data_IF_594387358408
#
_entry.id   IF_594387358408
#
_cell.length_a   1.000
_cell.length_b   1.000
_cell.length_c   1.000
_cell.angle_alpha   90.00
_cell.angle_beta   90.00
_cell.angle_gamma   90.00
#
_symmetry.space_group_name_H-M   'P 1'
#
loop_
_entity.id
_entity.type
_entity.pdbx_description
1 polymer ?
#
# COMPACT_ATOMS: atom_id res chain seq x y z
N UNK A 1 4.92 23.58 -31.79
CA UNK A 1 4.64 24.71 -30.68
C UNK A 1 5.84 23.67 -29.06
N UNK A 2 5.94 24.68 -28.60
CA UNK A 2 6.35 24.14 -27.37
C UNK A 2 5.45 23.36 -26.46
N UNK A 3 5.80 22.49 -25.06
CA UNK A 3 5.42 22.18 -24.27
C UNK A 3 4.48 23.23 -23.24
N UNK A 4 5.25 24.02 -22.95
CA UNK A 4 4.82 25.29 -22.03
C UNK A 4 3.86 26.03 -22.96
N UNK A 5 3.87 25.88 -24.56
CA UNK A 5 2.61 26.97 -25.61
C UNK A 5 1.47 26.01 -25.50
N UNK A 6 1.68 25.04 -25.55
CA UNK A 6 0.07 24.04 -25.23
C UNK A 6 -0.56 23.76 -24.20
N UNK A 7 0.08 23.64 -22.55
CA UNK A 7 -0.74 24.13 -21.83
C UNK A 7 -1.72 24.71 -21.66
N UNK A 8 -1.70 26.16 -21.72
CA UNK A 8 -2.45 26.71 -21.75
C UNK A 8 -3.73 26.26 -22.53
N UNK A 9 -4.24 25.76 -23.77
CA UNK A 9 -4.93 25.74 -24.80
C UNK A 9 -5.35 24.36 -24.13
N UNK A 10 -4.70 23.57 -24.04
CA UNK A 10 -6.13 22.30 -23.16
C UNK A 10 -5.83 22.25 -21.08
N UNK A 11 -7.03 21.47 -21.64
CA UNK A 11 -7.73 21.55 -19.90
C UNK A 11 -6.59 19.96 -19.54
N UNK A 12 -5.45 20.03 -19.39
CA UNK A 12 -4.14 18.46 -18.80
C UNK A 12 -3.50 19.10 -18.46
N UNK A 13 -3.07 18.48 -16.98
CA UNK A 13 -2.00 18.87 -16.46
C UNK A 13 -0.45 18.72 -17.40
N UNK A 14 0.71 19.21 -17.39
CA UNK A 14 1.50 18.75 -17.97
C UNK A 14 2.26 17.78 -18.24
N UNK A 15 2.22 16.72 -17.48
CA UNK A 15 2.41 15.57 -17.61
C UNK A 15 1.60 14.39 -18.38
N UNK A 16 0.60 14.64 -18.22
CA UNK A 16 -0.71 14.08 -19.06
C UNK A 16 -0.55 14.71 -20.46
N UNK A 17 -0.22 15.86 -20.82
CA UNK A 17 -0.33 16.06 -22.33
C UNK A 17 0.82 15.96 -22.58
N UNK A 18 2.22 15.48 -21.55
CA UNK A 18 3.44 15.07 -22.63
C UNK A 18 3.08 13.61 -22.81
N UNK A 19 2.38 13.15 -22.26
CA UNK A 19 2.20 11.11 -22.64
C UNK A 19 1.02 11.23 -24.07
N UNK A 20 -0.07 12.02 -23.69
CA UNK A 20 -0.67 11.80 -25.09
C UNK A 20 -0.05 12.57 -26.16
N UNK A 21 0.92 13.79 -26.27
CA UNK A 21 1.45 14.41 -27.49
C UNK A 21 2.61 13.01 -28.04
N UNK A 22 3.00 12.17 -26.38
CA UNK A 22 4.17 10.80 -27.50
C UNK A 22 3.23 9.63 -27.52
N UNK A 23 1.95 9.58 -27.38
CA UNK A 23 0.73 8.39 -27.64
C UNK A 23 0.79 9.22 -29.59
N UNK A 24 0.19 10.35 -29.55
CA UNK A 24 -0.26 10.86 -31.00
C UNK A 24 1.28 10.88 -32.39
N UNK A 25 2.52 10.98 -31.51
CA UNK A 25 3.88 11.17 -31.93
C UNK A 25 4.17 9.36 -32.82
N UNK A 26 3.53 8.60 -31.81
CA UNK A 26 3.30 6.82 -32.02
C UNK A 26 2.84 6.83 -33.17
N UNK A 27 1.39 7.54 -32.88
CA UNK A 27 0.45 7.44 -34.32
C UNK A 27 0.23 8.45 -35.44
N UNK A 28 1.55 8.73 -35.47
CA UNK A 28 1.82 9.26 -36.64
C UNK A 28 0.86 10.85 -36.50
N UNK A 29 0.38 11.59 -35.93
CA UNK A 29 -0.60 12.40 -36.02
C UNK A 29 -0.05 13.54 -35.30
N UNK A 30 1.09 13.95 -34.78
CA UNK A 30 1.77 15.09 -34.06
C UNK A 30 3.32 14.19 -34.60
N UNK A 31 4.16 15.44 -34.65
CA UNK A 31 6.09 14.58 -34.80
C UNK A 31 6.37 15.76 -33.91
N UNK A 32 7.71 15.14 -32.68
CA UNK A 32 8.55 15.81 -32.33
C UNK A 32 9.84 16.46 -32.64
N UNK A 33 10.04 17.60 -32.32
CA UNK A 33 10.90 18.38 -33.47
C UNK A 33 11.69 19.19 -31.98
N UNK A 34 13.12 19.73 -32.44
CA UNK A 34 14.06 20.69 -31.78
C UNK A 34 12.52 21.76 -31.56
N UNK A 35 12.20 21.83 -30.41
CA UNK A 35 11.22 23.41 -30.02
C UNK A 35 10.05 22.87 -29.79
N UNK A 36 9.84 21.70 -29.88
CA UNK A 36 8.95 21.06 -29.61
C UNK A 36 7.59 20.35 -30.22
N UNK A 37 6.68 19.98 -30.47
CA UNK A 37 5.33 19.43 -31.75
C UNK A 37 5.42 20.07 -32.49
N UNK A 38 5.13 19.36 -33.69
CA UNK A 38 4.28 19.55 -34.53
C UNK A 38 3.44 19.08 -35.21
N UNK A 39 2.30 19.21 -35.70
CA UNK A 39 1.24 18.82 -36.36
C UNK A 39 1.77 18.32 -37.88
N UNK A 40 1.44 16.88 -38.39
CA UNK A 40 1.82 15.99 -39.51
C UNK A 40 0.64 16.06 -40.43
N UNK A 41 -0.57 17.13 -40.33
CA UNK A 41 -1.56 17.15 -40.91
C UNK A 41 -2.88 15.92 -41.57
N UNK A 42 -1.84 14.62 -40.51
CA UNK A 42 -2.52 13.58 -40.63
C UNK A 42 -3.99 12.77 -40.04
N UNK A 43 -4.52 13.45 -40.41
CA UNK A 43 -6.10 12.73 -39.30
C UNK A 43 -5.79 12.01 -38.31
N UNK A 44 -5.90 11.86 -37.47
CA UNK A 44 -5.87 11.27 -36.30
C UNK A 44 -7.48 11.12 -35.33
N UNK A 45 -7.86 9.55 -35.45
CA UNK A 45 -8.96 9.07 -35.03
C UNK A 45 -9.21 8.07 -33.80
N UNK A 46 -9.37 8.31 -32.41
CA UNK A 46 -9.49 7.48 -31.31
C UNK A 46 -9.82 5.90 -31.64
N UNK A 47 -8.86 5.30 -31.75
CA UNK A 47 -9.24 3.39 -31.81
C UNK A 47 -10.31 2.85 -30.57
N UNK A 48 -11.57 3.69 -30.65
CA UNK A 48 -12.39 3.10 -29.39
C UNK A 48 -12.82 1.56 -29.49
N UNK A 49 -12.61 0.69 -30.84
CA UNK A 49 -12.85 -0.40 -30.88
C UNK A 49 -11.37 -1.78 -30.16
N UNK A 50 -10.60 -1.23 -30.45
CA UNK A 50 -8.97 -1.62 -30.01
C UNK A 50 -9.11 -1.10 -28.34
N UNK A 51 -9.38 -0.59 -27.95
CA UNK A 51 -9.64 0.01 -26.59
C UNK A 51 -11.09 -0.68 -26.06
N UNK A 52 -12.04 -1.27 -26.48
CA UNK A 52 -13.13 -1.56 -25.98
C UNK A 52 -12.91 -3.00 -26.24
N UNK A 53 -11.94 -4.10 -27.16
CA UNK A 53 -11.71 -5.30 -27.04
C UNK A 53 -10.59 -5.25 -26.05
N UNK A 54 -9.83 -4.67 -25.81
CA UNK A 54 -8.21 -4.22 -24.56
C UNK A 54 -9.65 -4.29 -23.51
N UNK A 55 -10.37 -3.68 -23.10
CA UNK A 55 -11.45 -3.62 -21.84
C UNK A 55 -12.52 -5.07 -21.78
N UNK A 56 -12.94 -5.67 -22.83
CA UNK A 56 -13.00 -7.03 -22.67
C UNK A 56 -12.64 -7.98 -22.02
N UNK A 57 -11.29 -7.91 -22.71
CA UNK A 57 -10.01 -8.89 -22.28
C UNK A 57 -9.86 -9.33 -20.39
N UNK A 58 -10.04 -7.52 -20.21
CA UNK A 58 -9.74 -7.14 -18.82
C UNK A 58 -11.00 -7.57 -17.86
N UNK A 59 -11.54 -8.06 -17.97
CA UNK A 59 -13.00 -7.98 -17.56
C UNK A 59 -13.02 -10.12 -17.95
N UNK A 60 -12.82 -10.40 -18.73
CA UNK A 60 -12.50 -11.92 -18.95
C UNK A 60 -11.46 -12.35 -17.60
N UNK A 61 -10.08 -11.88 -17.69
CA UNK A 61 -9.33 -12.04 -16.68
C UNK A 61 -9.98 -11.47 -15.39
N UNK A 62 -10.49 -10.67 -14.69
CA UNK A 62 -11.13 -10.70 -13.85
C UNK A 62 -12.15 -11.51 -13.24
N UNK A 63 -13.24 -11.87 -14.35
CA UNK A 63 -13.73 -13.00 -14.22
C UNK A 63 -13.64 -14.33 -13.72
N UNK A 64 -12.37 -14.32 -14.46
CA UNK A 64 -11.60 -15.66 -14.54
C UNK A 64 -10.73 -16.07 -13.00
N UNK A 65 -10.75 -14.46 -12.34
CA UNK A 65 -9.90 -15.10 -10.78
C UNK A 65 -10.89 -14.99 -9.81
N UNK A 66 -12.67 -14.29 -10.66
CA UNK A 66 -12.98 -14.73 -9.40
C UNK A 66 -13.82 -15.92 -9.26
N UNK A 67 -13.58 -16.49 -10.37
CA UNK A 67 -14.07 -18.04 -10.63
C UNK A 67 -13.24 -19.15 -10.44
N UNK A 68 -11.78 -18.80 -10.27
CA UNK A 68 -11.04 -19.58 -9.45
C UNK A 68 -11.21 -19.30 -7.99
N UNK A 69 -11.24 -17.89 -7.32
CA UNK A 69 -11.73 -18.14 -5.78
C UNK A 69 -12.55 -18.68 -5.62
N UNK A 70 -14.01 -18.64 -6.27
CA UNK A 70 -15.44 -19.43 -5.79
C UNK A 70 -15.24 -20.95 -6.50
N UNK A 71 -14.69 -21.50 -7.36
CA UNK A 71 -14.11 -22.77 -8.09
C UNK A 71 -14.54 -23.79 -6.98
N UNK A 72 -15.50 -24.66 -6.97
CA UNK A 72 -15.86 -26.31 -6.34
C UNK A 72 -14.76 -26.99 -6.51
N UNK A 73 -14.53 -27.21 -8.08
CA UNK A 73 -13.54 -28.21 -8.84
C UNK A 73 -12.27 -27.56 -8.15
N UNK A 74 -11.00 -28.80 -9.18
CA UNK A 74 -9.42 -29.12 -8.31
C UNK A 74 -9.44 -27.27 -9.16
N UNK A 75 -8.44 -26.75 -8.19
CA UNK A 75 -7.81 -24.94 -8.35
C UNK A 75 -6.79 -25.40 -9.72
N UNK A 76 -6.60 -26.43 -9.22
CA UNK A 76 -5.14 -26.77 -10.26
C UNK A 76 -5.37 -27.03 -11.59
N UNK A 77 -6.23 -28.27 -11.85
CA UNK A 77 -6.71 -28.42 -13.15
C UNK A 77 -7.66 -26.85 -13.66
N UNK A 78 -8.07 -25.90 -12.92
CA UNK A 78 -8.41 -24.53 -13.42
C UNK A 78 -7.75 -23.35 -13.95
N UNK A 79 -6.06 -23.57 -13.33
CA UNK A 79 -5.51 -23.16 -13.68
C UNK A 79 -5.00 -23.43 -14.75
N UNK A 80 -4.43 -24.61 -15.26
CA UNK A 80 -4.21 -25.12 -15.81
C UNK A 80 -5.07 -24.94 -17.65
N UNK A 81 -5.98 -25.48 -17.73
CA UNK A 81 -7.08 -24.77 -18.72
C UNK A 81 -7.38 -23.38 -19.14
N UNK A 82 -7.04 -22.39 -17.66
CA UNK A 82 -7.14 -21.09 -17.83
C UNK A 82 -5.30 -20.82 -18.95
N UNK A 83 -4.74 -21.74 -18.83
CA UNK A 83 -3.18 -21.72 -19.57
C UNK A 83 -3.38 -22.39 -20.98
N UNK A 84 -4.78 -23.12 -21.26
CA UNK A 84 -4.49 -23.95 -22.49
C UNK A 84 -3.86 -25.17 -22.54
N UNK A 85 -3.70 -25.63 -21.39
CA UNK A 85 -3.06 -26.88 -21.06
C UNK A 85 -3.73 -28.06 -21.18
N UNK A 86 -3.66 -28.40 -22.56
CA UNK A 86 -4.25 -29.85 -23.21
C UNK A 86 -4.45 -31.64 -22.24
N UNK A 87 -3.34 -31.25 -21.30
CA UNK A 87 -2.99 -32.25 -19.97
C UNK A 87 -4.01 -32.04 -18.84
N UNK A 88 -4.38 -30.96 -18.76
CA UNK A 88 -5.12 -30.39 -17.42
C UNK A 88 -6.66 -31.50 -16.83
N UNK A 89 -6.09 -32.08 -15.83
CA UNK A 89 -6.64 -32.80 -14.91
C UNK A 89 -6.72 -32.66 -13.51
N UNK A 90 -7.60 -34.02 -12.08
CA UNK A 90 -7.36 -33.19 -11.23
C UNK A 90 -6.12 -33.57 -10.59
N UNK A 91 -5.47 -32.76 -9.54
CA UNK A 91 -4.00 -32.62 -9.24
C UNK A 91 -4.29 -33.81 -7.63
N UNK A 92 -5.09 -33.71 -7.19
CA UNK A 92 -4.99 -34.68 -5.73
C UNK A 92 -4.58 -33.84 -4.75
N UNK A 93 -3.85 -32.45 -5.00
CA UNK A 93 -3.24 -31.88 -4.00
C UNK A 93 -3.46 -30.40 -3.55
N UNK A 94 -4.94 -29.76 -3.97
CA UNK A 94 -5.30 -28.28 -3.84
C UNK A 94 -6.70 -28.37 -2.93
N UNK A 95 -6.47 -27.68 -2.14
CA UNK A 95 -7.29 -27.73 -1.02
C UNK A 95 -9.23 -27.81 -1.22
N UNK A 96 -9.22 -27.81 -2.72
CA UNK A 96 -10.77 -28.25 -2.93
C UNK A 96 -10.51 -29.90 -3.26
N UNK A 97 -9.30 -30.60 -4.02
CA UNK A 97 -8.90 -31.71 -4.03
C UNK A 97 -8.90 -32.81 -2.35
N UNK A 98 -7.91 -32.13 -1.46
CA UNK A 98 -7.38 -32.77 -0.27
C UNK A 98 -7.75 -32.39 0.98
N UNK A 99 -9.20 -31.73 0.95
CA UNK A 99 -9.73 -30.88 1.34
C UNK A 99 -8.97 -29.75 2.54
N UNK A 100 -9.49 -28.98 3.94
CA UNK A 100 -8.71 -27.85 4.39
C UNK A 100 -8.12 -28.52 5.28
N UNK A 101 -6.64 -27.73 4.92
CA UNK A 101 -5.33 -28.35 5.48
C UNK A 101 -4.86 -27.83 6.39
N UNK A 102 -5.56 -26.83 6.76
CA UNK A 102 -5.99 -26.02 8.25
C UNK A 102 -7.40 -25.97 8.97
N UNK A 103 -7.27 -26.30 10.09
CA UNK A 103 -8.34 -26.04 11.12
C UNK A 103 -8.86 -24.53 11.18
N UNK A 104 -10.05 -24.12 11.78
CA UNK A 104 -10.24 -23.32 12.32
C UNK A 104 -9.78 -23.25 14.16
N UNK A 105 -8.89 -24.03 14.22
CA UNK A 105 -8.50 -24.09 15.62
C UNK A 105 -7.17 -23.55 15.65
N UNK A 106 -7.06 -22.56 16.82
CA UNK A 106 -5.61 -22.46 17.31
C UNK A 106 -5.22 -23.03 18.25
N UNK A 107 -4.40 -23.32 18.76
CA UNK A 107 -3.62 -24.06 20.20
C UNK A 107 -3.57 -22.75 21.11
N UNK A 108 -4.18 -23.56 22.57
CA UNK A 108 -3.83 -22.38 23.40
C UNK A 108 -2.67 -21.71 23.97
N UNK A 109 -1.84 -22.22 23.50
CA UNK A 109 -0.25 -21.42 23.69
C UNK A 109 0.12 -20.37 22.40
N UNK A 110 -0.45 -20.89 20.95
CA UNK A 110 -0.19 -19.77 20.26
C UNK A 110 -1.66 -18.70 20.31
N UNK A 111 -2.58 -18.75 20.96
CA UNK A 111 -3.87 -18.33 21.20
C UNK A 111 -2.30 -16.90 22.44
N UNK A 112 -2.14 -17.34 23.07
CA UNK A 112 -1.98 -16.57 24.39
C UNK A 112 -0.42 -16.09 23.93
N UNK A 113 0.79 -16.58 23.15
CA UNK A 113 1.33 -15.89 22.59
C UNK A 113 1.40 -14.53 21.23
N UNK A 114 -0.08 -14.94 20.58
CA UNK A 114 -0.05 -13.71 19.80
C UNK A 114 -0.88 -12.71 20.78
N UNK A 115 -1.60 -13.27 21.93
CA UNK A 115 -2.12 -11.97 22.83
C UNK A 115 -1.17 -11.41 23.26
N UNK A 116 0.00 -11.89 24.49
CA UNK A 116 0.88 -11.20 24.62
C UNK A 116 1.71 -10.51 23.40
N UNK A 117 2.25 -10.73 22.49
CA UNK A 117 2.42 -9.82 21.15
C UNK A 117 1.80 -8.99 21.09
N UNK A 118 0.65 -9.09 20.94
CA UNK A 118 -0.67 -8.17 20.99
C UNK A 118 -0.82 -7.02 21.99
N UNK A 119 -0.62 -7.31 23.05
CA UNK A 119 -0.20 -6.25 24.28
C UNK A 119 0.97 -5.55 24.31
N UNK A 120 2.02 -6.05 23.76
CA UNK A 120 3.00 -5.59 24.43
C UNK A 120 3.36 -4.19 23.98
N UNK A 121 3.53 -3.05 25.07
CA UNK A 121 3.95 -1.76 24.35
C UNK A 121 4.05 -1.67 23.27
N UNK A 122 3.70 -0.51 22.99
CA UNK A 122 4.33 -0.58 21.44
C UNK A 122 5.64 0.23 20.81
N UNK A 123 5.78 0.69 19.68
CA UNK A 123 7.23 1.14 19.36
C UNK A 123 7.53 2.07 20.61
N UNK A 124 8.22 2.50 21.03
CA UNK A 124 9.21 3.75 21.59
C UNK A 124 9.24 4.73 20.48
N UNK A 125 8.90 6.04 20.89
CA UNK A 125 8.50 7.14 20.35
C UNK A 125 9.63 7.89 21.06
N UNK A 126 10.50 8.24 20.42
CA UNK A 126 11.93 9.16 20.72
C UNK A 126 11.39 10.91 21.05
N UNK A 127 11.69 11.40 22.18
CA UNK A 127 11.61 13.02 21.93
C UNK A 127 12.19 13.89 20.80
N UNK A 128 11.17 14.09 20.52
CA UNK A 128 11.52 15.99 19.55
C UNK A 128 12.88 16.35 20.33
N UNK A 129 14.07 16.64 19.60
CA UNK A 129 15.26 17.62 20.05
C UNK A 129 15.62 18.76 19.31
N UNK A 130 14.90 19.10 18.24
CA UNK A 130 14.63 20.11 17.29
C UNK A 130 13.25 20.20 17.14
N UNK A 131 12.56 21.69 16.99
CA UNK A 131 11.37 22.21 16.55
C UNK A 131 11.41 21.71 14.99
N UNK A 132 10.67 21.48 14.55
CA UNK A 132 10.02 21.72 13.17
C UNK A 132 10.88 22.48 11.96
N UNK A 133 11.20 22.21 11.07
CA UNK A 133 11.46 23.90 10.01
C UNK A 133 10.19 24.24 9.61
N UNK A 134 10.33 25.38 9.16
CA UNK A 134 8.73 26.29 8.69
C UNK A 134 7.71 26.70 9.67
N UNK A 135 8.16 26.50 11.07
CA UNK A 135 7.05 27.18 11.89
C UNK A 135 6.86 28.51 11.84
N UNK A 136 7.89 29.53 11.79
CA UNK A 136 7.38 30.70 11.58
C UNK A 136 6.53 30.46 10.21
N UNK A 137 6.03 29.92 9.40
CA UNK A 137 5.46 30.53 7.76
C UNK A 137 3.77 30.08 8.60
N UNK A 138 3.71 29.23 9.76
CA UNK A 138 2.20 29.01 10.33
C UNK A 138 2.13 30.32 11.80
N UNK A 139 3.13 31.20 11.88
CA UNK A 139 3.18 32.18 13.26
C UNK A 139 3.19 31.77 14.18
N UNK A 140 4.35 30.52 14.07
CA UNK A 140 4.96 30.07 15.47
C UNK A 140 6.56 30.40 15.51
N UNK A 141 6.69 31.25 16.39
CA UNK A 141 8.35 31.22 17.00
C UNK A 141 9.20 30.65 17.29
N UNK A 142 9.43 29.36 16.88
CA UNK A 142 10.18 28.37 17.64
C UNK A 142 10.79 27.85 16.81
N UNK A 143 12.06 27.73 16.61
CA UNK A 143 13.44 27.58 15.86
C UNK A 143 14.69 26.87 16.60
N UNK A 144 15.17 26.15 16.32
CA UNK A 144 16.76 24.71 16.67
C UNK A 144 16.24 24.32 17.59
N UNK A 145 16.84 24.07 18.65
CA UNK A 145 17.27 23.15 19.89
C UNK A 145 15.78 23.34 20.71
N UNK A 146 14.75 22.40 21.00
CA UNK A 146 14.20 22.58 22.03
C UNK A 146 14.84 22.57 23.26
N UNK A 147 14.63 23.29 24.04
CA UNK A 147 14.91 23.55 25.49
C UNK A 147 15.30 22.49 26.16
N UNK A 148 16.11 22.22 27.07
CA UNK A 148 15.69 20.58 28.04
C UNK A 148 14.38 20.82 29.28
N UNK A 149 13.67 21.80 29.46
CA UNK A 149 12.87 21.40 30.56
C UNK A 149 11.86 21.53 29.36
N UNK A 150 11.51 21.75 28.01
CA UNK A 150 10.15 21.24 27.29
C UNK A 150 10.54 20.33 26.31
N UNK A 151 11.81 19.55 26.94
CA UNK A 151 11.38 18.24 25.91
C UNK A 151 10.37 17.60 26.31
N UNK A 152 9.77 16.65 25.65
CA UNK A 152 8.85 15.27 26.13
C UNK A 152 10.09 14.48 26.89
N UNK A 153 9.31 13.69 27.62
CA UNK A 153 9.91 12.01 27.72
C UNK A 153 9.79 11.33 27.10
N UNK A 154 11.13 10.06 26.99
CA UNK A 154 10.50 9.11 26.03
C UNK A 154 8.99 8.65 25.76
N UNK A 155 8.43 8.80 24.76
CA UNK A 155 7.10 8.34 24.85
C UNK A 155 6.61 6.59 24.49
N UNK A 156 5.60 5.89 24.52
CA UNK A 156 5.00 4.62 23.78
C UNK A 156 4.04 5.10 22.83
N UNK A 157 4.02 4.35 21.80
CA UNK A 157 2.72 4.15 20.55
C UNK A 157 2.04 3.09 21.71
N UNK A 158 0.70 3.79 21.62
CA UNK A 158 -0.34 2.67 22.35
C UNK A 158 -1.23 2.12 20.92
N UNK A 159 -1.07 1.99 20.10
CA UNK A 159 -1.14 1.65 18.40
C UNK A 159 -1.35 2.43 17.38
N UNK A 160 -1.64 1.33 16.15
CA UNK A 160 -1.51 1.64 15.29
C UNK A 160 -3.24 2.12 14.36
N UNK A 161 -3.45 2.84 13.54
CA UNK A 161 -4.69 3.18 12.89
C UNK A 161 -4.49 1.91 11.86
N UNK A 162 -3.39 1.13 11.64
CA UNK A 162 -3.39 -0.10 10.57
C UNK A 162 -3.74 -1.55 10.79
N UNK A 163 -3.79 -1.38 12.76
CA UNK A 163 -3.62 -2.70 13.37
C UNK A 163 -5.04 -2.88 13.65
N UNK A 164 -4.68 -4.23 13.44
CA UNK A 164 -6.08 -5.51 13.42
C UNK A 164 -6.96 -5.28 14.57
N UNK A 165 -6.37 -5.04 16.19
CA UNK A 165 -6.82 -4.75 16.80
C UNK A 165 -7.18 -3.61 17.15
N UNK A 166 -6.36 -2.31 17.56
CA UNK A 166 -6.31 -0.71 18.32
C UNK A 166 -6.88 -0.37 17.18
N UNK A 167 -6.18 -0.78 16.16
CA UNK A 167 -6.52 0.22 14.64
C UNK A 167 -8.31 0.61 14.48
N UNK A 168 -9.18 -0.66 14.76
CA UNK A 168 -10.67 -0.32 14.40
C UNK A 168 -11.19 0.36 15.23
N UNK A 169 -10.64 0.42 16.61
CA UNK A 169 -10.77 1.18 17.51
C UNK A 169 -10.58 2.72 17.65
N UNK A 170 -9.20 2.88 17.29
CA UNK A 170 -8.72 4.54 17.26
C UNK A 170 -9.11 4.71 15.73
N UNK A 171 -9.42 4.40 14.31
CA UNK A 171 -9.90 4.79 13.26
C UNK A 171 -11.19 6.14 13.41
N UNK A 172 -12.01 5.78 14.55
CA UNK A 172 -13.09 6.33 14.15
C UNK A 172 -13.15 7.21 15.40
N UNK A 173 -12.04 7.39 16.00
CA UNK A 173 -11.55 8.84 16.93
C UNK A 173 -11.09 9.68 16.32
N UNK A 174 -10.46 9.62 15.20
CA UNK A 174 -9.91 10.36 14.39
C UNK A 174 -10.54 10.66 12.93
N UNK A 175 -11.44 10.55 12.93
CA UNK A 175 -12.49 10.57 11.80
C UNK A 175 -12.88 12.01 11.70
N UNK A 176 -12.74 12.55 10.30
CA UNK A 176 -13.15 14.70 10.44
C UNK A 176 -14.36 14.84 10.90
N UNK A 177 -15.10 14.09 11.06
CA UNK A 177 -16.45 14.55 11.96
C UNK A 177 -16.39 15.01 12.98
N UNK A 178 -15.79 14.86 13.76
CA UNK A 178 -15.54 15.39 15.59
C UNK A 178 -14.91 16.82 15.28
N UNK A 179 -15.90 17.87 15.23
CA UNK A 179 -15.81 19.20 16.19
C UNK A 179 -15.09 18.61 17.40
N UNK A 180 -13.91 19.35 17.49
CA UNK A 180 -13.14 18.87 18.53
C UNK A 180 -13.95 19.31 19.41
N UNK A 181 -14.86 18.43 20.38
CA UNK A 181 -15.33 18.69 21.40
C UNK A 181 -14.37 19.33 22.81
N UNK A 182 -14.63 20.16 23.26
CA UNK A 182 -13.63 20.87 24.77
C UNK A 182 -13.62 19.74 25.18
N UNK A 183 -12.37 19.25 25.72
CA UNK A 183 -11.86 17.86 26.53
C UNK A 183 -12.88 18.24 27.83
N UNK A 184 -13.86 17.76 28.02
CA UNK A 184 -14.60 17.47 29.66
C UNK A 184 -13.64 16.84 30.01
N UNK A 185 -13.21 17.82 31.35
CA UNK A 185 -12.28 17.43 32.28
C UNK A 185 -12.66 16.11 33.15
N UNK A 186 -11.93 14.46 32.91
CA UNK A 186 -12.22 13.93 34.00
C UNK A 186 -11.12 14.35 35.18
N UNK A 187 -10.97 14.16 36.31
CA UNK A 187 -10.80 14.29 37.05
C UNK A 187 -9.40 13.76 37.22
N UNK A 188 -8.52 14.31 38.49
CA UNK A 188 -7.23 14.89 38.54
C UNK A 188 -6.40 13.36 39.20
N UNK A 189 -5.37 12.51 38.08
CA UNK A 189 -4.06 11.98 38.42
C UNK A 189 -3.05 12.72 38.05
N UNK A 190 -2.16 12.33 38.34
CA UNK A 190 -0.92 12.75 38.15
C UNK A 190 -0.16 13.15 37.03
N UNK A 191 -1.10 12.44 35.52
CA UNK A 191 -0.05 11.78 34.35
C UNK A 191 -0.78 12.09 33.30
N UNK A 192 -0.53 12.50 32.18
CA UNK A 192 -1.18 13.26 31.10
C UNK A 192 -1.53 14.69 30.75
N UNK A 193 -0.75 15.62 30.11
CA UNK A 193 -1.16 16.61 29.68
C UNK A 193 -1.04 16.49 27.83
N UNK A 194 -2.79 16.33 27.16
CA UNK A 194 -3.04 16.19 26.27
C UNK A 194 -2.62 17.27 25.61
N UNK A 195 -2.18 17.26 24.39
CA UNK A 195 -1.61 18.08 23.45
C UNK A 195 -2.46 17.89 22.04
N UNK A 196 -3.21 18.99 21.79
CA UNK A 196 -3.83 19.71 20.64
C UNK A 196 -3.49 19.74 20.00
N UNK A 197 -3.28 18.92 18.57
CA UNK A 197 -2.92 19.35 17.24
C UNK A 197 -4.34 19.98 16.29
N UNK A 198 -4.52 21.37 15.76
CA UNK A 198 -4.89 21.95 15.12
C UNK A 198 -4.98 21.21 13.74
N UNK A 199 -6.42 21.64 13.42
CA UNK A 199 -6.58 21.16 11.85
C UNK A 199 -5.50 21.80 10.62
N UNK A 200 -5.16 20.87 9.71
CA UNK A 200 -4.91 20.46 8.31
C UNK A 200 -3.40 19.55 8.27
N UNK A 201 -3.69 18.94 7.09
CA UNK A 201 -2.29 18.19 7.03
C UNK A 201 -1.68 18.52 6.22
N UNK A 202 -0.67 17.89 5.36
CA UNK A 202 -0.94 16.67 4.69
C UNK A 202 -0.19 15.68 5.36
N UNK A 203 -0.72 14.38 4.73
CA UNK A 203 -0.14 12.71 4.62
C UNK A 203 1.45 12.79 3.92
N UNK A 204 2.35 12.56 4.88
CA UNK A 204 3.62 11.96 3.84
C UNK A 204 3.80 10.73 3.95
N UNK A 205 3.91 9.86 2.93
CA UNK A 205 3.78 8.46 2.71
C UNK A 205 5.19 7.70 3.37
N UNK A 206 5.68 7.06 4.07
CA UNK A 206 6.85 6.35 4.45
C UNK A 206 6.90 4.94 3.69
N UNK A 207 7.66 5.13 2.70
CA UNK A 207 8.07 3.68 2.19
C UNK A 207 9.10 3.03 3.04
N UNK A 208 7.98 1.82 3.52
CA UNK A 208 8.90 0.75 4.44
C UNK A 208 10.46 0.31 3.60
N UNK A 209 11.63 0.53 4.18
CA UNK A 209 12.65 0.02 3.77
C UNK A 209 12.47 -1.51 4.48
N UNK A 210 13.13 -2.57 3.26
CA UNK A 210 12.62 -3.94 3.75
C UNK A 210 14.24 -3.94 4.73
N UNK A 211 14.67 -4.62 5.90
CA UNK A 211 15.52 -4.91 6.51
C UNK A 211 15.42 -6.38 5.96
N UNK A 212 17.10 -6.45 5.56
CA UNK A 212 17.39 -7.99 5.48
C UNK A 212 17.69 -8.89 6.76
N UNK A 213 16.90 -9.92 6.64
CA UNK A 213 17.44 -10.99 8.40
C UNK A 213 18.78 -11.49 7.74
N UNK A 214 19.48 -11.82 9.14
CA UNK A 214 20.31 -12.42 8.72
C UNK A 214 20.31 -14.24 8.60
N UNK A 215 21.16 -14.45 7.87
CA UNK A 215 20.55 -15.90 7.63
C UNK A 215 21.01 -17.04 8.61
N UNK A 216 20.08 -17.95 8.14
CA UNK A 216 19.86 -19.14 8.71
C UNK A 216 21.10 -20.00 8.22
N UNK A 217 21.89 -20.69 8.93
CA UNK A 217 23.04 -21.81 9.42
C UNK A 217 22.28 -22.54 8.27
N UNK A 218 23.36 -23.45 6.94
CA UNK A 218 23.47 -23.93 5.99
C UNK A 218 22.76 -25.42 6.33
N UNK A 219 21.91 -26.26 5.54
CA UNK A 219 21.76 -27.32 5.74
C UNK A 219 22.19 -28.17 5.01
N UNK A 220 22.73 -28.97 5.46
CA UNK A 220 24.08 -30.29 5.41
C UNK A 220 23.01 -31.23 4.60
N UNK A 221 23.40 -32.14 3.31
CA UNK A 221 22.62 -33.01 2.76
C UNK A 221 23.32 -34.27 3.33
N UNK A 222 22.40 -35.13 3.25
CA UNK A 222 23.30 -36.80 4.02
C UNK A 222 22.96 -37.67 2.60
N UNK A 223 24.24 -38.43 2.31
CA UNK A 223 24.91 -39.09 1.63
C UNK A 223 23.65 -40.31 1.50
N UNK A 224 23.33 -40.44 -0.13
CA UNK A 224 22.64 -41.57 -0.59
C UNK A 224 23.02 -42.78 0.40
N UNK A 225 22.05 -43.31 0.78
CA UNK A 225 22.12 -45.34 1.29
C UNK A 225 22.36 -45.77 0.05
N UNK A 226 23.43 -46.81 0.01
CA UNK A 226 23.89 -48.16 -0.88
C UNK A 226 22.90 -49.33 -0.66
N UNK A 227 21.94 -49.84 -2.24
CA UNK A 227 21.25 -50.59 -2.36
C UNK A 227 21.90 -51.97 -1.89
N UNK A 228 21.26 -53.16 -1.69
CA UNK A 228 21.88 -54.15 -1.94
C UNK A 228 21.73 -54.83 -2.75
N UNK A 229 22.81 -55.49 -3.30
CA UNK A 229 23.33 -56.89 -4.29
C UNK A 229 22.91 -57.89 -3.78
#
# INVERSE_FOLDING_TARGET
MSLPALEPLVELRRSRLETMLKVLDVDGAVKRVKGGWIATGQPWTYDTERYAWVARQRRTEQQAMREYAATTGCRMEFLQRQLDDEGAKPCGRCDNCAGSRFTAGASAAALEAARVDLVRAGVEVEPRRMWPTGLPTIGMDLKGRIPAGEQAAQGRALGRLSDIGWGNRLRPMFAPRRRTGRCRTMSPGPWWRCWPTGPRGPAAGLRARRTRSPGRSGWSPSPPAAGPG
#
